data_IF_060784752255
#
_entry.id   IF_060784752255
#
_cell.length_a   1.000
_cell.length_b   1.000
_cell.length_c   1.000
_cell.angle_alpha   90.00
_cell.angle_beta   90.00
_cell.angle_gamma   90.00
#
_symmetry.space_group_name_H-M   'P 1'
#
loop_
_entity.id
_entity.type
_entity.pdbx_description
1 polymer ?
#
# COMPACT_ATOMS: atom_id res chain seq x y z
N UNK A 1 -22.37 1.59 28.81
CA UNK A 1 -21.26 1.54 27.68
C UNK A 1 -20.38 0.14 27.66
N UNK A 2 -20.90 0.09 26.09
CA UNK A 2 -20.17 -1.35 25.93
C UNK A 2 -18.72 -1.47 25.69
N UNK A 3 -18.19 -2.18 25.92
CA UNK A 3 -16.71 -2.61 26.24
C UNK A 3 -16.12 -2.55 24.58
N UNK A 4 -15.47 -1.84 23.88
CA UNK A 4 -15.13 -1.55 22.55
C UNK A 4 -13.85 -2.71 23.14
N UNK A 5 -14.23 -3.57 21.72
CA UNK A 5 -13.26 -5.16 21.56
C UNK A 5 -11.87 -4.19 21.42
N UNK A 6 -10.80 -4.62 22.35
CA UNK A 6 -9.50 -4.07 22.43
C UNK A 6 -8.80 -5.25 21.55
N UNK A 7 -7.84 -5.23 21.31
CA UNK A 7 -6.88 -6.22 20.76
C UNK A 7 -5.67 -5.56 21.17
N UNK A 8 -4.72 -5.85 22.20
CA UNK A 8 -3.59 -5.76 22.61
C UNK A 8 -2.52 -6.49 21.25
N UNK A 9 -1.36 -5.89 20.59
CA UNK A 9 -0.39 -6.31 20.05
C UNK A 9 0.59 -7.54 20.15
N UNK A 10 0.64 -7.33 22.08
CA UNK A 10 0.96 -8.45 22.46
C UNK A 10 0.85 -9.49 22.70
N UNK A 11 -0.79 -9.73 23.12
CA UNK A 11 -2.09 -10.51 23.30
C UNK A 11 -2.20 -11.87 22.47
N UNK A 12 -1.52 -11.67 21.45
CA UNK A 12 -1.59 -13.21 20.20
C UNK A 12 -0.34 -13.50 19.23
N UNK A 13 -0.29 -14.41 18.76
CA UNK A 13 0.52 -14.62 17.57
C UNK A 13 -0.29 -13.95 16.52
N UNK A 14 0.35 -12.75 16.17
CA UNK A 14 0.06 -12.08 15.23
C UNK A 14 1.15 -11.86 14.03
N UNK A 15 0.26 -12.24 13.04
CA UNK A 15 1.06 -12.12 11.81
C UNK A 15 0.69 -10.90 10.94
N UNK A 16 1.72 -9.76 10.80
CA UNK A 16 1.05 -8.42 10.71
C UNK A 16 1.43 -8.97 8.53
N UNK A 17 -0.09 -8.61 7.87
CA UNK A 17 -0.15 -9.58 6.87
C UNK A 17 -0.22 -8.05 5.79
N UNK A 18 0.06 -6.93 6.25
CA UNK A 18 -0.86 -5.77 5.15
C UNK A 18 -0.15 -4.38 6.20
N UNK A 19 0.44 -3.61 5.43
CA UNK A 19 1.24 -2.37 5.91
C UNK A 19 0.49 -1.16 4.82
N UNK A 20 -0.09 -0.43 5.49
CA UNK A 20 -0.83 0.43 4.70
C UNK A 20 -0.05 2.18 4.83
N UNK A 21 0.28 2.71 3.95
CA UNK A 21 1.06 4.12 4.37
C UNK A 21 0.49 5.01 3.74
N UNK A 22 -0.31 6.16 4.36
CA UNK A 22 -1.60 7.41 3.91
C UNK A 22 -0.39 8.36 3.43
N UNK A 23 -0.77 8.87 1.98
CA UNK A 23 0.07 10.07 1.80
C UNK A 23 -0.77 11.35 2.52
N UNK A 24 0.22 12.52 2.75
CA UNK A 24 -0.81 13.70 3.00
C UNK A 24 -2.35 14.22 2.93
N UNK A 25 -2.97 14.51 3.82
CA UNK A 25 -4.08 15.52 3.48
C UNK A 25 -3.23 16.59 4.37
N UNK A 26 -3.92 17.77 3.66
CA UNK A 26 -2.95 19.23 3.98
C UNK A 26 -3.02 19.72 5.74
N UNK A 27 -3.80 18.79 6.46
CA UNK A 27 -3.25 19.02 7.66
C UNK A 27 -2.75 18.48 8.70
N UNK A 28 -2.00 16.94 8.18
CA UNK A 28 -1.51 16.27 9.58
C UNK A 28 0.36 15.66 8.75
N UNK A 29 1.16 15.94 9.25
CA UNK A 29 2.67 15.84 8.83
C UNK A 29 2.53 14.66 8.25
N UNK A 30 3.95 15.12 7.35
CA UNK A 30 4.15 14.07 6.26
C UNK A 30 4.34 12.81 7.02
N UNK A 31 4.10 11.85 6.36
CA UNK A 31 5.08 10.35 7.05
C UNK A 31 6.54 10.52 6.73
N UNK A 32 7.23 11.04 7.56
CA UNK A 32 8.99 10.81 7.24
C UNK A 32 9.52 9.60 7.17
N UNK A 33 8.85 8.70 7.52
CA UNK A 33 9.58 7.52 7.80
C UNK A 33 9.76 6.88 6.41
N UNK A 34 10.93 5.16 6.46
CA UNK A 34 10.97 4.94 5.15
C UNK A 34 9.71 4.46 4.69
N UNK A 35 9.25 4.84 2.96
CA UNK A 35 8.30 4.07 2.32
C UNK A 35 9.20 2.50 1.59
N UNK A 36 8.09 1.69 1.73
CA UNK A 36 8.71 0.77 1.05
C UNK A 36 9.46 0.78 -1.29
N UNK A 37 10.35 0.36 -0.93
CA UNK A 37 10.64 0.56 -2.43
C UNK A 37 10.86 1.95 -3.35
N UNK A 38 11.31 2.71 -1.85
CA UNK A 38 11.76 4.25 -1.97
C UNK A 38 10.72 4.90 -3.03
N UNK A 39 10.05 4.25 -2.52
CA UNK A 39 8.40 4.93 -3.60
C UNK A 39 8.42 6.59 -2.42
N UNK A 40 8.02 7.63 -3.37
CA UNK A 40 7.52 8.66 -2.45
C UNK A 40 6.21 8.99 -3.18
N UNK A 41 5.90 10.35 -2.26
CA UNK A 41 3.71 10.71 -2.04
C UNK A 41 4.33 11.98 -2.96
N UNK A 42 5.09 12.48 -3.51
CA UNK A 42 5.35 13.15 -4.37
C UNK A 42 5.68 12.85 -5.94
N UNK A 43 6.03 11.56 -5.83
CA UNK A 43 6.03 10.92 -7.00
C UNK A 43 4.60 10.59 -7.98
N UNK A 44 5.04 11.06 -9.87
CA UNK A 44 3.85 10.97 -10.61
C UNK A 44 3.61 9.43 -10.56
N UNK A 45 2.10 9.16 -11.15
CA UNK A 45 1.56 7.70 -11.60
C UNK A 45 2.85 6.75 -12.73
N UNK A 46 3.22 7.90 -13.44
CA UNK A 46 4.28 7.33 -14.63
C UNK A 46 5.58 7.00 -13.96
N UNK A 47 5.97 7.67 -13.36
CA UNK A 47 7.28 7.60 -12.61
C UNK A 47 7.30 6.34 -11.52
N UNK A 48 6.36 5.84 -10.54
CA UNK A 48 6.42 5.10 -10.00
C UNK A 48 6.44 3.50 -10.71
N UNK A 49 5.33 3.60 -12.07
CA UNK A 49 5.24 2.72 -13.11
C UNK A 49 6.78 2.35 -13.34
N UNK A 50 7.85 3.05 -13.80
CA UNK A 50 8.36 2.93 -14.46
C UNK A 50 9.80 2.72 -13.39
N UNK A 51 10.07 3.20 -12.28
CA UNK A 51 10.27 2.66 -10.87
C UNK A 51 9.52 1.18 -10.40
N UNK A 52 9.18 0.54 -10.80
CA UNK A 52 8.74 -1.00 -9.99
C UNK A 52 9.27 -1.37 -11.58
N UNK A 53 9.12 -1.18 -12.92
CA UNK A 53 9.83 -1.96 -14.06
C UNK A 53 10.76 -2.50 -13.67
N UNK A 54 11.90 -1.14 -13.26
CA UNK A 54 12.96 -1.23 -13.29
C UNK A 54 13.34 -1.98 -12.19
N UNK A 55 12.85 -2.26 -11.29
CA UNK A 55 13.27 -3.20 -10.01
C UNK A 55 12.43 -4.76 -9.86
N UNK A 56 11.80 -4.87 -11.66
CA UNK A 56 11.76 -6.22 -12.12
C UNK A 56 10.07 -6.62 -11.75
N UNK A 57 9.50 -6.20 -11.17
CA UNK A 57 7.85 -6.01 -10.89
C UNK A 57 7.09 -5.87 -12.39
N UNK A 58 7.11 -5.54 -13.38
CA UNK A 58 6.62 -5.32 -14.55
C UNK A 58 5.58 -4.15 -14.21
N UNK A 59 4.77 -5.03 -15.40
CA UNK A 59 3.92 -3.38 -15.62
C UNK A 59 2.59 -3.85 -14.55
N UNK A 60 1.95 -2.09 -14.58
CA UNK A 60 0.89 -2.62 -13.36
C UNK A 60 -0.35 -3.16 -13.48
N UNK A 61 -0.85 -3.90 -12.90
CA UNK A 61 -2.40 -4.21 -13.03
C UNK A 61 -3.07 -3.47 -12.39
N UNK A 62 -4.17 -2.37 -13.09
CA UNK A 62 -5.21 -1.37 -13.10
C UNK A 62 -6.48 -1.65 -12.52
N UNK A 63 -6.98 -1.50 -11.12
CA UNK A 63 -7.74 -1.91 -10.63
C UNK A 63 -8.70 -0.28 -10.08
N UNK A 64 -9.73 -0.61 -9.48
CA UNK A 64 -10.89 0.51 -9.24
C UNK A 64 -11.83 0.47 -9.84
N UNK A 65 -13.17 1.09 -9.29
CA UNK A 65 -13.96 1.45 -10.24
C UNK A 65 -13.28 2.67 -11.14
N UNK A 66 -12.58 3.99 -10.96
CA UNK A 66 -12.17 4.84 -11.06
C UNK A 66 -10.62 4.57 -11.78
N UNK A 67 -10.17 3.50 -11.85
CA UNK A 67 -8.94 2.96 -12.33
C UNK A 67 -7.68 3.81 -11.44
N UNK A 68 -8.21 4.49 -10.45
CA UNK A 68 -7.63 5.40 -9.39
C UNK A 68 -6.22 3.92 -8.44
N UNK A 69 -6.01 2.85 -8.82
CA UNK A 69 -5.16 2.12 -8.14
C UNK A 69 -4.07 1.35 -9.27
N UNK A 70 -3.15 1.24 -8.71
CA UNK A 70 -2.14 0.34 -9.67
C UNK A 70 -1.65 -0.64 -8.84
N UNK A 71 -1.70 -2.08 -8.80
CA UNK A 71 -1.32 -3.01 -8.19
C UNK A 71 0.15 -3.92 -8.93
N UNK A 72 1.28 -4.11 -8.24
CA UNK A 72 2.42 -4.89 -8.65
C UNK A 72 1.87 -6.29 -7.61
N UNK A 73 2.51 -7.32 -8.47
CA UNK A 73 2.36 -8.68 -7.49
C UNK A 73 4.26 -9.18 -7.82
N UNK A 74 4.39 -10.01 -6.53
CA UNK A 74 5.48 -10.62 -6.95
C UNK A 74 5.93 -11.58 -5.73
N UNK A 75 5.76 -12.76 -6.24
CA UNK A 75 5.71 -14.23 -5.66
C UNK A 75 4.51 -13.76 -4.44
N UNK A 76 4.53 -13.86 -3.45
CA UNK A 76 3.52 -13.93 -2.46
C UNK A 76 3.82 -12.32 -1.89
N UNK A 77 4.34 -11.16 -2.32
CA UNK A 77 4.21 -9.47 -1.72
C UNK A 77 2.91 -9.31 -2.71
N UNK A 78 2.49 -8.50 -2.97
CA UNK A 78 1.26 -7.23 -3.09
C UNK A 78 1.43 -5.79 -2.92
N UNK A 79 1.96 -5.18 -4.35
CA UNK A 79 2.12 -3.73 -3.85
C UNK A 79 0.67 -2.93 -4.37
N UNK A 80 0.40 -2.07 -3.33
CA UNK A 80 -0.45 -1.19 -4.10
C UNK A 80 -0.35 0.29 -4.09
N UNK A 81 -0.48 1.29 -4.96
CA UNK A 81 -0.03 2.23 -5.01
C UNK A 81 -2.08 2.70 -5.42
N UNK A 82 -2.64 3.59 -4.26
CA UNK A 82 -3.98 4.41 -4.68
C UNK A 82 -3.45 5.49 -5.06
N UNK A 83 -4.12 6.19 -5.83
CA UNK A 83 -4.40 7.46 -6.15
C UNK A 83 -5.72 8.64 -6.25
N UNK A 84 -5.40 9.74 -5.99
CA UNK A 84 -6.58 10.91 -5.84
C UNK A 84 -6.93 10.69 -7.13
N UNK A 85 -8.32 10.57 -7.62
CA UNK A 85 -9.10 10.80 -9.01
C UNK A 85 -8.75 11.94 -9.96
N UNK A 86 -8.66 12.92 -8.92
CA UNK A 86 -8.21 14.38 -9.96
C UNK A 86 -7.07 14.64 -10.32
N UNK A 87 -5.97 14.32 -9.63
CA UNK A 87 -4.46 14.73 -10.26
C UNK A 87 -3.87 13.48 -10.26
N UNK A 88 -3.91 12.03 -10.16
CA UNK A 88 -3.27 11.27 -9.74
C UNK A 88 -2.20 11.10 -8.69
N UNK A 89 -2.19 12.22 -7.93
CA UNK A 89 -1.11 12.39 -6.68
C UNK A 89 -1.64 11.08 -5.65
N UNK A 90 -0.60 10.64 -5.11
CA UNK A 90 -0.95 9.48 -3.96
C UNK A 90 -1.41 9.64 -2.78
N UNK A 91 -2.70 8.55 -3.19
CA UNK A 91 -3.60 8.63 -1.62
C UNK A 91 -2.94 7.57 -0.52
N UNK A 92 -2.71 6.64 -0.95
CA UNK A 92 -2.02 5.36 0.03
C UNK A 92 -1.05 4.72 -0.89
N UNK A 93 -0.38 4.04 -0.46
CA UNK A 93 0.89 2.95 -0.59
C UNK A 93 0.35 2.01 0.21
N UNK A 94 0.38 0.38 -0.14
CA UNK A 94 -0.06 -0.55 0.57
C UNK A 94 1.03 -1.64 0.09
N UNK A 95 1.34 -2.52 0.87
CA UNK A 95 1.91 -3.64 1.04
C UNK A 95 1.65 -5.12 1.79
N UNK A 96 1.13 -6.13 0.94
CA UNK A 96 0.27 -6.98 1.83
C UNK A 96 1.39 -8.23 1.06
N UNK A 97 1.15 -9.40 2.19
CA UNK A 97 1.68 -10.55 2.25
C UNK A 97 0.34 -11.55 1.76
N UNK A 98 0.48 -11.91 0.87
CA UNK A 98 -0.70 -13.00 0.30
C UNK A 98 -0.42 -14.33 1.25
N UNK A 99 -1.22 -14.97 2.02
CA UNK A 99 -1.01 -15.76 3.03
C UNK A 99 -1.79 -16.72 2.34
N UNK A 100 -1.34 -18.55 2.04
CA UNK A 100 -1.86 -19.01 1.54
C UNK A 100 -2.57 -19.96 3.15
N UNK A 101 -3.58 -20.15 2.64
CA UNK A 101 -4.97 -20.38 3.83
C UNK A 101 -5.05 -21.38 3.63
N UNK A 102 -4.83 -22.64 2.28
CA UNK A 102 -5.02 -23.60 1.77
C UNK A 102 -4.63 -24.75 2.63
N UNK A 103 -3.64 -24.28 4.13
CA UNK A 103 -3.17 -25.34 4.87
C UNK A 103 -2.98 -24.74 6.67
N UNK A 104 -4.14 -23.63 6.46
CA UNK A 104 -4.64 -23.14 7.71
C UNK A 104 -5.35 -24.01 8.72
#
# INVERSE_FOLDING_TARGET
>A
MEDIPSHNIDQGPWVLTKLTFWGVHKKNGAYAGPIPYELDFSMVRDSIRNKMLNIGLGQATVLGFSEDMDMWQMERVEITVEYFDDNDAIRCISIGVLIDRSRA
#
